data_IF_118881602156
#
_entry.id   IF_118881602156
#
_cell.length_a   1.000
_cell.length_b   1.000
_cell.length_c   1.000
_cell.angle_alpha   90.00
_cell.angle_beta   90.00
_cell.angle_gamma   90.00
#
_symmetry.space_group_name_H-M   'P 1'
#
loop_
_entity.id
_entity.type
_entity.pdbx_description
1 polymer ?
2 water ?
#
# COMPACT_ATOMS: atom_id res chain seq x y z
N UNK A 26 14.03 -16.74 -13.31
CA UNK A 26 13.41 -16.55 -12.00
C UNK A 26 14.40 -16.67 -10.86
N UNK A 27 14.53 -15.60 -10.08
CA UNK A 27 15.50 -15.51 -9.00
C UNK A 27 14.90 -15.77 -7.61
N UNK A 28 15.39 -16.84 -6.97
CA UNK A 28 15.12 -17.16 -5.58
C UNK A 28 16.28 -16.72 -4.70
N UNK A 29 16.05 -15.74 -3.85
CA UNK A 29 17.09 -15.18 -3.00
C UNK A 29 16.54 -15.09 -1.59
N UNK A 30 17.30 -14.57 -0.64
CA UNK A 30 16.80 -14.51 0.73
C UNK A 30 15.50 -13.70 0.86
N UNK A 31 15.43 -12.52 0.25
CA UNK A 31 14.21 -11.72 0.35
C UNK A 31 12.96 -12.47 -0.16
N UNK A 32 13.01 -13.08 -1.34
CA UNK A 32 11.80 -13.71 -1.89
C UNK A 32 11.35 -14.85 -1.00
N UNK A 33 12.29 -15.44 -0.27
CA UNK A 33 11.99 -16.59 0.59
C UNK A 33 11.24 -16.19 1.86
N UNK A 34 11.80 -15.22 2.57
CA UNK A 34 11.18 -14.65 3.74
C UNK A 34 9.74 -14.23 3.42
N UNK A 35 9.57 -13.45 2.36
CA UNK A 35 8.25 -12.89 2.08
C UNK A 35 7.25 -13.97 1.72
N UNK A 36 7.70 -15.06 1.11
CA UNK A 36 6.74 -16.12 0.79
C UNK A 36 6.41 -16.89 2.08
N UNK A 37 7.35 -16.94 3.02
CA UNK A 37 7.09 -17.60 4.30
C UNK A 37 6.09 -16.78 5.13
N UNK A 38 6.22 -15.45 5.11
CA UNK A 38 5.27 -14.61 5.85
C UNK A 38 3.85 -14.69 5.28
N UNK A 39 3.77 -14.74 3.95
CA UNK A 39 2.50 -14.99 3.29
C UNK A 39 1.88 -16.28 3.82
N UNK A 40 2.72 -17.27 4.12
CA UNK A 40 2.21 -18.56 4.57
C UNK A 40 1.76 -18.41 6.03
N UNK A 41 2.55 -17.72 6.87
CA UNK A 41 2.15 -17.52 8.27
C UNK A 41 0.83 -16.77 8.30
N UNK A 42 0.69 -15.80 7.40
CA UNK A 42 -0.57 -15.08 7.24
C UNK A 42 -1.72 -16.02 6.88
N UNK A 43 -1.48 -16.95 5.96
CA UNK A 43 -2.53 -17.88 5.57
C UNK A 43 -2.85 -18.86 6.72
N UNK A 44 -1.85 -19.18 7.54
CA UNK A 44 -2.02 -20.08 8.69
C UNK A 44 -2.56 -19.28 9.87
N UNK A 45 -2.94 -18.04 9.59
CA UNK A 45 -3.48 -17.09 10.56
C UNK A 45 -2.69 -17.01 11.88
N UNK A 46 -1.37 -16.94 11.77
CA UNK A 46 -0.53 -16.73 12.94
C UNK A 46 -0.54 -15.24 13.29
N UNK A 47 -0.10 -14.90 14.49
CA UNK A 47 -0.07 -13.50 14.91
C UNK A 47 1.29 -12.92 14.58
N UNK A 48 1.33 -12.08 13.56
CA UNK A 48 2.60 -11.55 13.08
C UNK A 48 3.12 -10.42 13.96
N UNK A 49 2.26 -9.89 14.84
CA UNK A 49 2.70 -8.85 15.78
C UNK A 49 3.83 -9.38 16.65
N UNK A 50 3.81 -10.69 16.91
CA UNK A 50 4.72 -11.31 17.85
C UNK A 50 6.09 -11.53 17.22
N UNK A 51 6.16 -11.37 15.91
CA UNK A 51 7.43 -11.46 15.21
C UNK A 51 8.01 -10.07 15.07
N UNK A 52 7.12 -9.12 14.81
CA UNK A 52 7.49 -7.73 14.82
C UNK A 52 6.34 -6.88 15.35
N UNK A 53 6.55 -6.27 16.50
CA UNK A 53 5.57 -5.39 17.11
C UNK A 53 5.20 -4.17 16.24
N UNK A 54 5.98 -3.88 15.20
CA UNK A 54 5.63 -2.80 14.26
C UNK A 54 4.58 -3.19 13.21
N UNK A 55 4.20 -4.47 13.19
CA UNK A 55 3.17 -4.95 12.29
C UNK A 55 1.84 -4.27 12.55
N UNK A 56 1.19 -3.82 11.48
CA UNK A 56 -0.09 -3.15 11.58
C UNK A 56 -1.24 -3.89 10.88
N UNK A 57 -1.00 -4.39 9.68
CA UNK A 57 -2.01 -5.18 8.97
C UNK A 57 -1.41 -5.90 7.76
N UNK A 58 -2.22 -6.72 7.11
CA UNK A 58 -1.81 -7.35 5.87
C UNK A 58 -2.30 -6.50 4.72
N UNK A 59 -1.52 -6.44 3.64
CA UNK A 59 -1.93 -5.71 2.43
C UNK A 59 -1.85 -6.57 1.17
N UNK A 60 -2.90 -6.56 0.36
CA UNK A 60 -2.83 -7.24 -0.93
C UNK A 60 -3.56 -6.42 -1.97
N UNK A 61 -3.17 -6.58 -3.23
CA UNK A 61 -3.83 -5.87 -4.30
C UNK A 61 -4.26 -6.87 -5.34
N UNK A 62 -5.55 -6.87 -5.67
CA UNK A 62 -6.12 -7.78 -6.67
C UNK A 62 -5.31 -7.86 -7.95
N UNK A 63 -5.20 -9.07 -8.49
CA UNK A 63 -4.55 -9.28 -9.79
C UNK A 63 -3.13 -8.77 -9.81
N UNK A 64 -2.48 -8.81 -8.65
CA UNK A 64 -1.04 -8.63 -8.54
C UNK A 64 -0.52 -9.56 -7.46
N UNK A 65 0.80 -9.58 -7.32
CA UNK A 65 1.48 -10.35 -6.29
C UNK A 65 1.79 -9.49 -5.10
N UNK A 66 1.19 -8.31 -5.04
CA UNK A 66 1.31 -7.48 -3.86
C UNK A 66 0.45 -8.12 -2.80
N UNK A 67 1.10 -8.70 -1.80
CA UNK A 67 0.45 -9.52 -0.82
C UNK A 67 1.45 -9.66 0.31
N UNK A 68 1.61 -8.59 1.07
CA UNK A 68 2.71 -8.46 2.02
C UNK A 68 2.27 -7.97 3.40
N UNK A 69 3.18 -8.06 4.37
CA UNK A 69 2.89 -7.43 5.66
C UNK A 69 3.18 -5.92 5.65
N UNK A 70 2.40 -5.14 6.40
CA UNK A 70 2.66 -3.72 6.55
C UNK A 70 3.04 -3.36 7.97
N UNK A 71 4.17 -2.68 8.12
CA UNK A 71 4.64 -2.28 9.44
C UNK A 71 4.76 -0.76 9.57
N UNK A 72 5.00 -0.28 10.78
CA UNK A 72 5.12 1.15 10.99
C UNK A 72 6.22 1.47 11.98
N UNK A 73 7.14 2.35 11.60
CA UNK A 73 8.19 2.81 12.51
C UNK A 73 7.88 4.23 13.00
N UNK A 74 8.81 4.83 13.73
CA UNK A 74 8.63 6.21 14.17
C UNK A 74 9.03 7.22 13.07
N UNK A 75 9.42 6.71 11.91
CA UNK A 75 9.82 7.56 10.80
C UNK A 75 9.39 6.94 9.49
N UNK A 76 9.73 7.59 8.38
CA UNK A 76 9.44 7.05 7.05
C UNK A 76 10.71 6.59 6.36
N UNK A 77 11.64 6.05 7.13
CA UNK A 77 12.91 5.66 6.55
C UNK A 77 13.36 4.27 7.01
N UNK A 78 13.07 3.93 8.26
CA UNK A 78 13.65 2.74 8.86
C UNK A 78 13.52 1.50 7.98
N UNK A 79 12.31 1.23 7.54
CA UNK A 79 12.06 -0.01 6.88
C UNK A 79 12.31 0.06 5.38
N UNK A 80 13.04 1.07 4.95
CA UNK A 80 13.48 1.12 3.55
C UNK A 80 14.47 0.00 3.26
N UNK A 81 15.28 -0.34 4.27
CA UNK A 81 16.38 -1.27 4.07
C UNK A 81 16.41 -2.38 5.13
N UNK A 82 15.25 -2.69 5.70
CA UNK A 82 15.16 -3.67 6.78
C UNK A 82 14.01 -4.64 6.54
N UNK A 83 14.28 -5.95 6.54
CA UNK A 83 13.20 -6.92 6.31
C UNK A 83 12.30 -7.01 7.55
N UNK A 84 11.22 -7.78 7.45
CA UNK A 84 10.24 -7.90 8.52
C UNK A 84 10.86 -8.35 9.84
N UNK A 85 12.03 -8.97 9.76
CA UNK A 85 12.72 -9.44 10.96
C UNK A 85 13.73 -8.41 11.47
N UNK A 86 13.71 -7.23 10.85
CA UNK A 86 14.60 -6.13 11.20
C UNK A 86 16.08 -6.49 10.94
N UNK A 87 16.32 -7.25 9.87
CA UNK A 87 17.68 -7.48 9.37
C UNK A 87 17.79 -6.68 8.09
N UNK A 88 19.00 -6.53 7.55
CA UNK A 88 19.20 -5.74 6.33
C UNK A 88 18.54 -6.44 5.17
N UNK A 89 17.96 -5.64 4.28
CA UNK A 89 17.32 -6.15 3.10
C UNK A 89 17.13 -5.00 2.13
N UNK A 90 17.45 -5.21 0.87
CA UNK A 90 17.29 -4.16 -0.11
C UNK A 90 15.83 -4.12 -0.56
N UNK A 91 15.09 -5.15 -0.17
CA UNK A 91 13.66 -5.21 -0.45
C UNK A 91 12.89 -4.37 0.55
N UNK A 92 13.46 -4.22 1.75
CA UNK A 92 12.79 -3.54 2.84
C UNK A 92 11.55 -4.28 3.30
N UNK A 93 10.66 -3.56 3.98
CA UNK A 93 9.34 -4.08 4.30
C UNK A 93 8.34 -3.02 3.87
N UNK A 94 7.14 -3.42 3.47
CA UNK A 94 6.11 -2.42 3.24
C UNK A 94 5.88 -1.67 4.56
N UNK A 95 5.93 -0.35 4.53
CA UNK A 95 5.59 0.39 5.74
C UNK A 95 4.60 1.53 5.48
N UNK A 96 3.93 1.91 6.56
CA UNK A 96 2.91 2.94 6.57
C UNK A 96 3.48 4.22 7.10
N UNK A 97 3.02 5.34 6.57
CA UNK A 97 3.53 6.65 6.97
C UNK A 97 3.38 6.85 8.48
N UNK A 98 4.45 7.30 9.14
CA UNK A 98 4.48 7.35 10.60
C UNK A 98 3.43 8.29 11.18
N UNK A 99 2.89 9.14 10.33
CA UNK A 99 1.90 10.10 10.77
C UNK A 99 0.52 9.44 10.89
N UNK A 100 0.37 8.26 10.32
CA UNK A 100 -0.93 7.60 10.31
C UNK A 100 -1.24 7.03 11.68
N UNK A 101 -2.50 7.16 12.10
CA UNK A 101 -2.91 6.85 13.46
C UNK A 101 -3.88 5.67 13.51
N UNK A 102 -4.95 5.76 12.72
CA UNK A 102 -6.09 4.85 12.82
C UNK A 102 -6.57 4.38 11.44
N UNK A 103 -7.31 3.28 11.37
CA UNK A 103 -7.86 2.85 10.09
C UNK A 103 -8.82 3.91 9.54
N UNK A 104 -9.14 4.89 10.37
CA UNK A 104 -10.09 5.93 10.00
C UNK A 104 -9.38 7.18 9.54
N UNK A 105 -8.06 7.12 9.40
CA UNK A 105 -7.34 8.23 8.78
C UNK A 105 -7.88 8.47 7.37
N UNK A 106 -7.82 9.70 6.88
CA UNK A 106 -8.48 9.96 5.62
C UNK A 106 -7.61 9.62 4.41
N UNK A 107 -6.29 9.64 4.58
CA UNK A 107 -5.42 9.07 3.56
C UNK A 107 -4.44 8.16 4.25
N UNK A 108 -4.62 6.86 4.10
CA UNK A 108 -3.64 5.94 4.63
C UNK A 108 -2.57 5.73 3.58
N UNK A 109 -1.34 6.12 3.92
CA UNK A 109 -0.21 6.03 2.98
C UNK A 109 0.72 4.88 3.29
N UNK A 110 0.95 4.03 2.30
CA UNK A 110 1.90 2.94 2.45
C UNK A 110 3.04 3.05 1.44
N UNK A 111 4.28 2.86 1.89
CA UNK A 111 5.45 2.88 1.00
C UNK A 111 6.12 1.51 0.81
N UNK A 112 6.52 1.23 -0.43
CA UNK A 112 7.33 0.06 -0.74
C UNK A 112 8.12 0.20 -2.03
N UNK A 113 9.13 -0.65 -2.21
CA UNK A 113 10.09 -0.50 -3.31
C UNK A 113 9.64 -1.00 -4.67
N UNK A 114 10.35 -0.53 -5.70
CA UNK A 114 10.11 -0.93 -7.09
C UNK A 114 11.13 -1.95 -7.58
N UNK A 115 11.16 -3.09 -6.90
CA UNK A 115 12.22 -4.08 -7.07
C UNK A 115 12.29 -4.67 -8.46
N UNK A 116 13.50 -5.02 -8.87
CA UNK A 116 13.77 -5.38 -10.26
C UNK A 116 13.26 -6.78 -10.58
N UNK A 117 13.28 -7.67 -9.59
CA UNK A 117 12.72 -9.00 -9.76
C UNK A 117 11.19 -9.04 -9.62
N UNK A 118 10.56 -7.89 -9.80
CA UNK A 118 9.10 -7.76 -9.84
C UNK A 118 8.44 -8.15 -8.50
N UNK A 119 8.99 -7.63 -7.41
CA UNK A 119 8.42 -7.87 -6.08
C UNK A 119 8.08 -6.55 -5.39
N UNK A 120 7.52 -6.65 -4.18
CA UNK A 120 7.12 -5.48 -3.41
C UNK A 120 6.10 -4.61 -4.16
N UNK A 121 6.43 -3.35 -4.42
CA UNK A 121 5.49 -2.46 -5.10
C UNK A 121 5.74 -2.36 -6.60
N UNK A 122 6.55 -3.27 -7.16
CA UNK A 122 6.78 -3.30 -8.60
C UNK A 122 5.47 -3.36 -9.37
N UNK A 123 4.55 -4.20 -8.92
CA UNK A 123 3.32 -4.37 -9.67
C UNK A 123 2.40 -3.17 -9.64
N UNK A 124 2.79 -2.09 -8.98
CA UNK A 124 2.03 -0.86 -9.13
C UNK A 124 2.10 -0.42 -10.59
N UNK A 125 3.17 -0.80 -11.27
CA UNK A 125 3.34 -0.44 -12.66
C UNK A 125 2.22 -1.01 -13.54
N UNK A 126 1.65 -2.13 -13.13
CA UNK A 126 0.61 -2.77 -13.92
C UNK A 126 -0.56 -1.82 -14.11
N UNK A 127 -0.60 -0.80 -13.26
CA UNK A 127 -1.68 0.17 -13.24
C UNK A 127 -1.41 1.24 -14.27
N UNK A 128 -0.27 1.11 -14.95
CA UNK A 128 0.06 1.96 -16.10
C UNK A 128 -0.76 1.51 -17.30
N UNK A 129 -1.10 0.23 -17.33
CA UNK A 129 -1.91 -0.31 -18.40
C UNK A 129 -3.37 0.13 -18.28
N UNK A 130 -3.81 0.93 -19.26
CA UNK A 130 -5.16 1.50 -19.31
C UNK A 130 -6.27 0.49 -19.09
N UNK A 131 -6.15 -0.66 -19.75
CA UNK A 131 -7.19 -1.68 -19.70
C UNK A 131 -7.21 -2.33 -18.32
N UNK A 132 -6.02 -2.63 -17.81
CA UNK A 132 -5.88 -3.12 -16.45
C UNK A 132 -6.54 -2.17 -15.45
N UNK A 133 -6.20 -0.90 -15.54
CA UNK A 133 -6.80 0.14 -14.72
C UNK A 133 -8.32 0.17 -14.82
N UNK A 134 -8.83 -0.03 -16.03
CA UNK A 134 -10.27 0.04 -16.27
C UNK A 134 -10.98 -1.00 -15.43
N UNK A 135 -10.41 -2.21 -15.40
CA UNK A 135 -10.86 -3.29 -14.52
C UNK A 135 -10.91 -2.78 -13.08
N UNK A 136 -11.65 -3.44 -12.20
CA UNK A 136 -11.64 -2.96 -10.82
C UNK A 136 -10.78 -3.82 -9.94
N UNK A 137 -9.53 -3.42 -9.81
CA UNK A 137 -8.63 -4.06 -8.87
C UNK A 137 -8.70 -3.32 -7.54
N UNK A 138 -9.11 -4.04 -6.51
CA UNK A 138 -9.32 -3.44 -5.22
C UNK A 138 -8.07 -3.60 -4.37
N UNK A 139 -7.83 -2.65 -3.48
CA UNK A 139 -6.76 -2.78 -2.51
C UNK A 139 -7.40 -3.33 -1.25
N UNK A 140 -6.77 -4.34 -0.67
CA UNK A 140 -7.34 -5.04 0.46
C UNK A 140 -6.42 -4.95 1.67
N UNK A 141 -6.85 -4.18 2.68
CA UNK A 141 -6.21 -4.18 3.99
C UNK A 141 -6.93 -5.20 4.86
N UNK A 142 -6.18 -6.06 5.50
CA UNK A 142 -6.78 -7.06 6.36
C UNK A 142 -6.27 -6.83 7.74
N UNK A 143 -7.16 -6.52 8.66
CA UNK A 143 -6.77 -6.13 10.00
C UNK A 143 -7.73 -6.71 11.04
N UNK A 144 -7.17 -7.33 12.08
CA UNK A 144 -7.95 -7.93 13.16
C UNK A 144 -9.11 -8.78 12.69
N UNK A 145 -8.87 -9.62 11.68
CA UNK A 145 -9.96 -10.42 11.14
C UNK A 145 -11.03 -9.60 10.42
N UNK A 146 -10.67 -8.39 9.98
CA UNK A 146 -11.57 -7.56 9.18
C UNK A 146 -10.92 -7.17 7.83
N UNK A 147 -11.73 -7.14 6.79
CA UNK A 147 -11.26 -6.88 5.44
C UNK A 147 -11.72 -5.52 4.97
N UNK A 148 -10.80 -4.62 4.68
CA UNK A 148 -11.23 -3.32 4.18
C UNK A 148 -10.87 -3.20 2.71
N UNK A 149 -11.88 -3.05 1.86
CA UNK A 149 -11.68 -2.92 0.41
C UNK A 149 -11.68 -1.48 -0.08
N UNK A 150 -10.63 -1.09 -0.79
CA UNK A 150 -10.57 0.23 -1.37
C UNK A 150 -10.52 0.05 -2.89
N UNK A 151 -11.40 0.74 -3.62
CA UNK A 151 -11.45 0.63 -5.08
C UNK A 151 -10.52 1.64 -5.72
N UNK A 152 -9.56 1.17 -6.51
CA UNK A 152 -8.58 2.06 -7.12
C UNK A 152 -9.27 3.01 -8.07
N UNK A 153 -8.90 4.29 -8.01
CA UNK A 153 -9.57 5.31 -8.82
C UNK A 153 -8.60 6.32 -9.43
N UNK A 154 -7.32 6.18 -9.10
CA UNK A 154 -6.29 7.03 -9.67
C UNK A 154 -4.93 6.34 -9.61
N UNK A 155 -4.21 6.35 -10.73
CA UNK A 155 -2.83 5.86 -10.78
C UNK A 155 -2.01 6.79 -11.63
N UNK A 156 -0.76 7.02 -11.25
CA UNK A 156 0.12 7.87 -12.04
C UNK A 156 1.56 7.85 -11.55
N UNK A 157 2.46 8.42 -12.36
CA UNK A 157 3.87 8.56 -12.01
C UNK A 157 4.20 10.02 -11.73
N UNK A 158 5.05 10.26 -10.74
CA UNK A 158 5.51 11.61 -10.42
C UNK A 158 7.04 11.76 -10.46
N UNK A 165 0.59 13.41 -1.17
CA UNK A 165 1.31 12.77 -0.06
C UNK A 165 1.03 13.36 1.34
N UNK A 166 -0.22 13.73 1.59
CA UNK A 166 -0.63 14.25 2.90
C UNK A 166 -1.46 13.22 3.67
N UNK A 167 -1.18 13.06 4.97
CA UNK A 167 -1.99 12.20 5.83
C UNK A 167 -2.97 13.00 6.68
N UNK A 168 -2.65 14.28 6.85
CA UNK A 168 -3.31 15.18 7.77
C UNK A 168 -4.03 16.31 7.02
N UNK A 169 -5.33 16.49 7.28
CA UNK A 169 -6.07 17.60 6.67
C UNK A 169 -6.79 18.44 7.73
N UNK A 170 -6.63 19.76 7.70
CA UNK A 170 -7.13 20.54 8.83
C UNK A 170 -8.63 20.60 8.82
N UNK A 171 -9.21 20.57 7.62
CA UNK A 171 -10.66 20.42 7.48
C UNK A 171 -11.07 19.80 6.13
N UNK A 172 -12.38 19.75 5.89
CA UNK A 172 -12.95 19.12 4.70
C UNK A 172 -12.52 19.80 3.40
N UNK A 173 -12.35 21.11 3.43
CA UNK A 173 -11.93 21.84 2.23
C UNK A 173 -10.58 21.31 1.72
N UNK A 174 -9.60 21.26 2.62
CA UNK A 174 -8.28 20.77 2.26
C UNK A 174 -8.41 19.37 1.73
N UNK A 175 -9.19 18.57 2.43
CA UNK A 175 -9.40 17.19 2.02
C UNK A 175 -9.95 17.13 0.61
N UNK A 176 -11.13 17.72 0.42
CA UNK A 176 -11.75 17.71 -0.90
C UNK A 176 -10.82 18.26 -1.99
N UNK A 177 -9.94 19.18 -1.64
CA UNK A 177 -8.99 19.69 -2.63
C UNK A 177 -7.94 18.64 -2.95
N UNK A 178 -7.58 17.86 -1.94
CA UNK A 178 -6.62 16.77 -2.12
C UNK A 178 -7.19 15.72 -3.04
N UNK A 179 -8.48 15.46 -2.89
CA UNK A 179 -9.13 14.48 -3.72
C UNK A 179 -9.13 14.95 -5.18
N UNK A 180 -9.62 16.18 -5.41
CA UNK A 180 -9.56 16.81 -6.72
C UNK A 180 -8.15 16.79 -7.30
N UNK A 181 -7.20 17.21 -6.48
CA UNK A 181 -5.79 17.20 -6.86
C UNK A 181 -5.37 15.82 -7.42
N UNK A 182 -5.43 14.78 -6.60
CA UNK A 182 -5.03 13.46 -7.07
C UNK A 182 -6.00 12.79 -8.06
N UNK A 183 -7.25 13.25 -8.16
CA UNK A 183 -8.15 12.63 -9.14
C UNK A 183 -7.75 13.02 -10.55
N UNK A 184 -7.32 14.27 -10.71
CA UNK A 184 -7.03 14.80 -12.03
C UNK A 184 -5.57 14.57 -12.43
N UNK A 185 -4.76 14.10 -11.48
CA UNK A 185 -3.39 13.67 -11.78
C UNK A 185 -3.40 12.27 -12.40
N UNK A 186 -4.54 11.61 -12.36
CA UNK A 186 -4.66 10.25 -12.87
C UNK A 186 -4.34 10.16 -14.36
N UNK A 187 -3.61 9.13 -14.76
CA UNK A 187 -3.40 8.88 -16.19
C UNK A 187 -4.75 8.63 -16.86
N UNK A 188 -5.65 7.93 -16.19
CA UNK A 188 -6.94 7.64 -16.79
C UNK A 188 -8.12 8.01 -15.92
N UNK A 189 -9.15 8.56 -16.55
CA UNK A 189 -10.38 8.86 -15.84
C UNK A 189 -10.97 7.54 -15.34
N UNK A 190 -11.40 7.51 -14.08
CA UNK A 190 -11.97 6.29 -13.52
C UNK A 190 -13.49 6.32 -13.46
N UNK A 191 -14.13 5.17 -13.73
CA UNK A 191 -15.58 5.15 -13.59
C UNK A 191 -15.98 5.28 -12.11
N UNK A 192 -15.02 5.03 -11.21
CA UNK A 192 -15.18 5.25 -9.77
C UNK A 192 -15.06 6.73 -9.45
N UNK A 193 -16.08 7.27 -8.78
CA UNK A 193 -16.10 8.69 -8.43
C UNK A 193 -15.81 8.80 -6.94
N UNK A 194 -15.29 9.94 -6.49
CA UNK A 194 -14.86 10.02 -5.09
C UNK A 194 -15.03 11.39 -4.45
N UNK A 195 -15.49 11.40 -3.20
CA UNK A 195 -15.59 12.65 -2.44
C UNK A 195 -15.17 12.53 -0.98
N UNK A 196 -15.35 13.63 -0.25
CA UNK A 196 -14.88 13.78 1.13
C UNK A 196 -15.52 12.86 2.16
N UNK A 197 -16.51 12.09 1.74
CA UNK A 197 -17.14 11.14 2.64
C UNK A 197 -16.57 9.75 2.49
N UNK A 198 -15.58 9.62 1.61
CA UNK A 198 -14.87 8.36 1.43
C UNK A 198 -13.52 8.44 2.12
N UNK A 199 -12.97 7.29 2.50
CA UNK A 199 -11.61 7.23 3.02
C UNK A 199 -10.70 6.78 1.87
N UNK A 200 -9.44 7.22 1.88
CA UNK A 200 -8.53 6.97 0.79
C UNK A 200 -7.26 6.27 1.26
N UNK A 201 -6.81 5.28 0.50
CA UNK A 201 -5.53 4.61 0.75
C UNK A 201 -4.59 4.98 -0.37
N UNK A 202 -3.31 5.12 -0.06
CA UNK A 202 -2.36 5.50 -1.08
C UNK A 202 -1.11 4.62 -1.12
N UNK A 203 -0.94 3.92 -2.23
CA UNK A 203 0.19 3.01 -2.38
C UNK A 203 1.21 3.72 -3.23
N UNK A 204 2.37 3.98 -2.65
CA UNK A 204 3.40 4.79 -3.29
C UNK A 204 4.76 4.12 -3.23
N UNK A 205 5.51 4.21 -4.32
CA UNK A 205 6.86 3.64 -4.37
C UNK A 205 7.92 4.62 -3.91
N UNK A 206 9.07 4.07 -3.53
CA UNK A 206 10.15 4.82 -2.93
C UNK A 206 11.53 4.39 -3.46
N UNK A 214 8.84 6.85 -10.02
CA UNK A 214 8.06 6.78 -8.79
C UNK A 214 6.56 6.59 -9.06
N UNK A 215 6.08 5.34 -8.97
CA UNK A 215 4.70 4.98 -9.30
C UNK A 215 3.76 5.07 -8.10
N UNK A 216 2.54 5.59 -8.31
CA UNK A 216 1.59 5.89 -7.22
C UNK A 216 0.14 5.54 -7.55
N UNK A 217 -0.58 4.88 -6.63
CA UNK A 217 -2.02 4.66 -6.86
C UNK A 217 -2.88 4.92 -5.61
N UNK A 218 -4.11 5.36 -5.86
CA UNK A 218 -5.02 5.71 -4.78
C UNK A 218 -6.30 4.89 -4.82
N UNK A 219 -6.70 4.37 -3.66
CA UNK A 219 -7.97 3.68 -3.56
C UNK A 219 -8.98 4.51 -2.81
N UNK A 220 -10.23 4.07 -2.78
CA UNK A 220 -11.27 4.75 -2.03
C UNK A 220 -12.17 3.72 -1.37
N UNK A 221 -12.59 3.98 -0.14
CA UNK A 221 -13.56 3.15 0.54
C UNK A 221 -14.90 3.87 0.59
#
# INVERSE_FOLDING_TARGET
>A
MHHHHHHSSGVDLGTENLYFQSNALTKYNHDTKISSELQKKEYKKEDLSKINSDFKFWLSVENTNINYPVVQSKDNSYYLDKDFYKKDSISGTLFMDYRNKSIDDKNIIIYGHNMKNKTMFNNLNKFKDADFFKKNNKIKITLNGKEFLYDVFSAYIVESDYDYLKTNFNNESDYQNYINDITSKSLYKSPIKVNSNDKIVTLSTCTYEFDDARMVIHGRL
#
